data_IF_732805103198
#
_entry.id   IF_732805103198
#
_cell.length_a   1.000
_cell.length_b   1.000
_cell.length_c   1.000
_cell.angle_alpha   90.00
_cell.angle_beta   90.00
_cell.angle_gamma   90.00
#
_symmetry.space_group_name_H-M   'P 1'
#
loop_
_entity.id
_entity.type
_entity.pdbx_description
1 polymer ?
#
# COMPACT_ATOMS: atom_id res chain seq x y z
N UNK A 1 -10.80 -14.16 32.97
CA UNK A 1 -11.02 -13.49 31.35
C UNK A 1 -10.80 -14.81 30.83
N UNK A 2 -11.72 -15.75 30.23
CA UNK A 2 -12.29 -16.65 29.95
C UNK A 2 -11.58 -16.08 28.20
N UNK A 3 -10.42 -16.97 27.81
CA UNK A 3 -9.63 -16.41 26.39
C UNK A 3 -11.04 -16.94 25.40
N UNK A 4 -11.30 -16.00 24.99
CA UNK A 4 -12.04 -16.74 23.41
C UNK A 4 -12.35 -17.22 23.18
N UNK A 5 -12.55 -18.54 22.37
CA UNK A 5 -12.71 -19.78 22.13
C UNK A 5 -11.61 -19.59 20.89
N UNK A 6 -10.46 -19.82 20.58
CA UNK A 6 -10.05 -20.82 19.00
C UNK A 6 -10.93 -19.98 17.90
N UNK A 7 -12.01 -20.02 17.95
CA UNK A 7 -12.88 -20.12 17.11
C UNK A 7 -13.62 -18.79 16.62
N UNK A 8 -13.38 -18.06 17.83
CA UNK A 8 -13.87 -16.42 17.95
C UNK A 8 -12.82 -15.88 17.29
N UNK A 9 -11.35 -16.05 17.28
CA UNK A 9 -9.81 -15.15 16.79
C UNK A 9 -10.42 -15.37 15.51
N UNK A 10 -10.22 -17.27 14.73
CA UNK A 10 -10.56 -17.06 13.83
C UNK A 10 -12.00 -16.47 12.85
N UNK A 11 -12.60 -16.46 13.33
CA UNK A 11 -13.94 -15.62 13.08
C UNK A 11 -14.00 -13.95 12.48
N UNK A 12 -13.27 -13.54 13.44
CA UNK A 12 -12.53 -12.25 13.40
C UNK A 12 -11.28 -12.10 12.48
N UNK A 13 -10.57 -12.80 12.69
CA UNK A 13 -9.42 -12.54 11.49
C UNK A 13 -10.35 -12.91 9.83
N UNK A 14 -10.78 -13.68 9.95
CA UNK A 14 -11.70 -13.97 8.36
C UNK A 14 -12.65 -13.15 7.99
N UNK A 15 -13.20 -12.12 9.05
CA UNK A 15 -14.42 -11.42 8.96
C UNK A 15 -13.61 -10.30 8.38
N UNK A 16 -12.09 -9.89 8.49
CA UNK A 16 -11.33 -8.74 8.35
C UNK A 16 -10.77 -9.30 7.14
N UNK A 17 -10.66 -10.29 6.70
CA UNK A 17 -9.34 -10.61 6.13
C UNK A 17 -10.27 -10.93 4.41
N UNK A 18 -11.47 -11.07 4.42
CA UNK A 18 -12.74 -11.56 3.11
C UNK A 18 -12.85 -9.61 3.16
N UNK A 19 -13.51 -9.07 3.63
CA UNK A 19 -13.90 -7.74 2.53
C UNK A 19 -12.96 -7.37 2.49
N UNK A 20 -11.34 -6.98 2.56
CA UNK A 20 -10.57 -6.67 2.45
C UNK A 20 -9.93 -7.02 0.92
N UNK A 21 -10.07 -8.41 0.54
CA UNK A 21 -10.17 -8.96 -0.87
C UNK A 21 -11.39 -8.93 -2.09
N UNK A 22 -12.42 -8.44 -1.14
CA UNK A 22 -13.62 -8.19 -1.82
C UNK A 22 -13.37 -6.55 -2.61
N UNK A 23 -12.96 -5.69 -1.12
CA UNK A 23 -12.48 -4.49 -1.98
C UNK A 23 -11.45 -4.20 -3.08
N UNK A 24 -10.39 -5.12 -2.78
CA UNK A 24 -9.37 -5.21 -3.46
C UNK A 24 -9.92 -5.71 -5.07
N UNK A 25 -11.51 -6.77 -5.06
CA UNK A 25 -11.20 -7.08 -6.43
C UNK A 25 -12.47 -6.00 -7.10
N UNK A 26 -12.62 -5.40 -6.59
CA UNK A 26 -13.54 -4.47 -6.73
C UNK A 26 -12.58 -3.17 -7.29
N UNK A 27 -11.77 -2.54 -6.16
CA UNK A 27 -10.79 -1.50 -7.18
C UNK A 27 -10.17 -1.71 -8.17
N UNK A 28 -9.87 -2.81 -8.77
CA UNK A 28 -9.77 -3.26 -10.39
C UNK A 28 -10.90 -3.03 -11.40
N UNK A 29 -12.42 -2.75 -11.31
CA UNK A 29 -13.55 -2.33 -11.30
C UNK A 29 -13.25 -0.76 -11.55
N UNK A 30 -13.24 -0.31 -10.61
CA UNK A 30 -13.08 0.89 -10.41
C UNK A 30 -11.99 1.74 -11.14
N UNK A 31 -10.65 0.87 -11.27
CA UNK A 31 -9.59 1.48 -12.05
C UNK A 31 -9.74 1.35 -13.21
N UNK A 32 -10.72 0.17 -14.33
CA UNK A 32 -10.74 0.60 -15.38
C UNK A 32 -11.75 1.25 -16.21
N UNK A 33 -12.73 1.64 -14.94
CA UNK A 33 -13.94 2.77 -15.30
C UNK A 33 -13.37 4.38 -15.10
N UNK A 34 -12.44 4.87 -13.71
CA UNK A 34 -12.13 5.94 -14.10
C UNK A 34 -10.92 6.10 -14.77
N UNK A 35 -10.34 5.43 -15.66
CA UNK A 35 -9.44 5.49 -16.67
C UNK A 35 -10.09 5.22 -17.79
N UNK A 36 -10.99 4.36 -18.06
CA UNK A 36 -11.41 5.21 -19.49
C UNK A 36 -12.20 6.26 -19.36
N UNK A 37 -12.85 6.12 -18.60
CA UNK A 37 -13.97 7.97 -18.45
C UNK A 37 -12.77 8.90 -18.91
N UNK A 38 -11.58 9.24 -17.69
CA UNK A 38 -10.47 9.92 -18.40
C UNK A 38 -9.88 9.97 -19.66
N UNK A 39 -9.91 8.96 -20.45
CA UNK A 39 -9.30 8.69 -21.37
C UNK A 39 -10.32 8.75 -22.64
N UNK A 40 -12.03 9.31 -22.68
CA UNK A 40 -13.05 9.72 -23.08
C UNK A 40 -13.51 8.12 -24.18
N UNK A 41 -13.18 7.51 -22.97
CA UNK A 41 -13.90 5.75 -23.42
C UNK A 41 -15.23 5.08 -22.65
N UNK A 42 -15.51 4.01 -22.83
CA UNK A 42 -16.13 3.76 -21.87
C UNK A 42 -15.77 2.68 -21.27
N UNK A 43 -15.71 2.33 -19.87
CA UNK A 43 -15.19 1.01 -18.51
C UNK A 43 -16.00 -0.14 -19.36
N UNK A 44 -15.33 -1.22 -18.45
CA UNK A 44 -16.29 -2.11 -18.80
C UNK A 44 -17.65 -2.37 -18.20
N UNK A 45 -18.53 -2.18 -19.14
CA UNK A 45 -19.75 -2.22 -18.59
C UNK A 45 -21.08 -3.56 -19.43
N UNK A 46 -20.36 -4.64 -19.73
CA UNK A 46 -21.51 -5.49 -20.73
C UNK A 46 -21.19 -6.79 -19.80
N UNK A 47 -20.35 -7.17 -18.77
CA UNK A 47 -20.29 -8.11 -17.63
C UNK A 47 -20.51 -8.04 -16.50
N UNK A 48 -22.51 -8.02 -16.55
CA UNK A 48 -23.26 -7.72 -15.65
C UNK A 48 -23.35 -5.86 -15.68
N UNK A 49 -24.50 -5.91 -14.89
CA UNK A 49 -25.19 -4.27 -14.65
C UNK A 49 -24.24 -3.51 -14.60
N UNK A 50 -23.93 -2.62 -15.36
CA UNK A 50 -22.13 -1.66 -15.33
C UNK A 50 -21.48 -2.32 -14.76
N UNK A 51 -21.27 -3.44 -15.59
CA UNK A 51 -19.63 -4.46 -15.14
C UNK A 51 -19.54 -4.63 -13.94
N UNK A 52 -20.55 -4.66 -13.01
CA UNK A 52 -20.44 -5.58 -11.40
C UNK A 52 -19.81 -6.65 -11.46
N UNK A 53 -20.14 -7.72 -12.16
CA UNK A 53 -19.65 -8.93 -12.40
C UNK A 53 -18.69 -9.33 -12.88
N UNK A 54 -17.64 -8.06 -13.55
CA UNK A 54 -16.27 -8.16 -14.29
C UNK A 54 -15.25 -8.89 -13.28
N UNK A 55 -14.96 -8.37 -12.12
CA UNK A 55 -14.30 -8.95 -11.24
C UNK A 55 -14.13 -10.49 -10.93
N UNK A 56 -15.39 -10.93 -10.57
CA UNK A 56 -15.88 -11.87 -10.70
C UNK A 56 -15.49 -13.00 -11.78
N UNK A 57 -15.75 -12.24 -12.95
CA UNK A 57 -15.22 -13.14 -13.89
C UNK A 57 -13.85 -12.98 -14.44
N UNK A 58 -13.00 -12.04 -14.02
CA UNK A 58 -11.41 -12.42 -13.71
C UNK A 58 -10.90 -13.31 -12.99
N UNK A 59 -11.56 -12.98 -11.73
CA UNK A 59 -10.87 -13.85 -10.78
C UNK A 59 -11.46 -15.76 -11.25
N UNK A 60 -12.61 -15.55 -11.65
CA UNK A 60 -13.31 -17.08 -12.37
C UNK A 60 -12.57 -17.81 -13.30
N UNK A 61 -11.97 -16.64 -14.38
CA UNK A 61 -11.06 -16.78 -15.94
C UNK A 61 -9.58 -17.47 -15.01
N UNK A 62 -9.07 -16.67 -14.11
CA UNK A 62 -7.47 -16.72 -13.63
C UNK A 62 -7.53 -17.82 -13.40
N UNK A 63 -8.29 -18.13 -12.27
CA UNK A 63 -8.68 -19.90 -11.89
C UNK A 63 -8.55 -21.05 -12.42
N UNK A 64 -9.19 -20.84 -13.71
CA UNK A 64 -9.39 -22.12 -14.90
C UNK A 64 -8.21 -22.00 -15.83
N UNK A 65 -7.56 -20.73 -15.70
CA UNK A 65 -6.51 -20.92 -16.75
C UNK A 65 -5.57 -21.91 -16.34
N UNK A 66 -4.91 -22.36 -16.99
CA UNK A 66 -3.57 -23.79 -17.16
C UNK A 66 -2.53 -22.72 -16.16
N UNK A 67 -2.17 -23.18 -15.29
CA UNK A 67 -1.21 -22.48 -14.25
C UNK A 67 0.49 -23.30 -15.13
N UNK A 68 0.77 -22.15 -16.08
CA UNK A 68 2.02 -22.31 -16.89
C UNK A 68 2.92 -22.65 -15.67
N UNK A 69 4.12 -23.45 -15.43
CA UNK A 69 5.62 -23.20 -14.54
C UNK A 69 6.24 -23.78 -15.67
N UNK A 70 7.34 -22.81 -16.35
CA UNK A 70 8.48 -22.98 -16.91
C UNK A 70 9.70 -23.74 -16.09
N UNK A 71 10.18 -24.84 -16.91
CA UNK A 71 11.13 -26.03 -16.56
C UNK A 71 12.13 -25.30 -15.79
N UNK A 72 12.74 -24.33 -16.39
CA UNK A 72 13.85 -23.33 -15.74
C UNK A 72 13.87 -22.99 -14.13
N UNK A 73 12.45 -22.99 -13.60
CA UNK A 73 12.09 -21.80 -12.85
C UNK A 73 12.43 -23.28 -11.52
N UNK A 74 12.79 -22.55 -10.33
CA UNK A 74 13.37 -23.15 -9.05
C UNK A 74 11.52 -23.42 -8.50
N UNK A 75 11.41 -24.94 -7.85
CA UNK A 75 10.03 -25.29 -7.58
C UNK A 75 9.21 -24.53 -6.75
N UNK A 76 10.14 -24.49 -5.84
CA UNK A 76 9.87 -24.54 -4.25
C UNK A 76 9.44 -22.77 -4.23
N UNK A 77 10.83 -21.96 -4.34
CA UNK A 77 10.30 -20.14 -4.71
C UNK A 77 9.26 -20.07 -5.42
N UNK A 78 9.26 -20.20 -6.77
CA UNK A 78 8.17 -19.72 -7.76
C UNK A 78 6.40 -20.07 -6.95
N UNK A 79 6.28 -21.38 -6.50
CA UNK A 79 5.00 -21.50 -5.76
C UNK A 79 4.63 -20.46 -4.06
N UNK A 80 6.03 -20.26 -3.77
CA UNK A 80 6.16 -19.69 -2.30
C UNK A 80 6.17 -18.52 -2.62
N UNK A 81 6.40 -17.68 -3.25
CA UNK A 81 6.70 -16.16 -3.23
C UNK A 81 5.36 -15.46 -3.74
N UNK A 82 4.16 -16.14 -4.61
CA UNK A 82 3.22 -15.45 -4.78
C UNK A 82 2.31 -15.86 -3.28
N UNK A 83 2.12 -16.86 -2.76
CA UNK A 83 1.75 -16.98 -1.34
C UNK A 83 2.13 -16.00 -0.40
N UNK A 84 3.19 -15.79 -0.62
CA UNK A 84 4.13 -14.84 0.67
C UNK A 84 3.58 -13.33 0.35
N UNK A 85 3.85 -12.80 -0.83
CA UNK A 85 2.86 -11.41 -1.13
C UNK A 85 1.88 -11.43 -0.87
N UNK A 86 0.78 -12.42 -0.99
CA UNK A 86 -0.35 -11.97 -0.46
C UNK A 86 -0.65 -12.28 0.88
N UNK A 87 0.39 -12.68 1.86
CA UNK A 87 0.25 -13.20 3.06
C UNK A 87 0.77 -11.81 3.62
N UNK A 88 1.67 -11.22 3.46
CA UNK A 88 2.41 -10.09 3.78
C UNK A 88 1.50 -8.68 3.41
N UNK A 89 0.42 -9.19 2.40
CA UNK A 89 -0.49 -7.65 2.22
C UNK A 89 -1.61 -7.49 2.81
N UNK A 90 -2.02 -9.06 3.38
CA UNK A 90 -3.43 -9.15 4.57
C UNK A 90 -2.45 -8.87 5.88
N UNK A 91 -1.23 -9.09 6.27
CA UNK A 91 -1.02 -9.05 8.07
C UNK A 91 -0.54 -7.79 8.32
N UNK A 92 -0.16 -6.81 7.11
CA UNK A 92 0.26 -5.80 7.33
C UNK A 92 -0.84 -4.70 7.49
N UNK A 93 -2.36 -5.38 7.18
CA UNK A 93 -3.62 -4.42 8.12
C UNK A 93 -3.40 -4.40 9.48
N UNK A 94 -3.27 -5.04 10.17
CA UNK A 94 -3.81 -5.89 11.36
C UNK A 94 -3.73 -4.76 12.52
N UNK A 95 -2.71 -3.70 12.59
CA UNK A 95 -2.87 -2.85 13.89
C UNK A 95 -3.91 -1.36 13.16
N UNK A 96 -4.44 -1.51 11.72
CA UNK A 96 -5.09 -0.40 11.13
C UNK A 96 -6.31 -0.31 12.12
N UNK A 97 -6.56 0.99 12.99
CA UNK A 97 -8.05 0.97 13.52
C UNK A 97 -9.19 1.43 12.56
N UNK A 98 -9.63 0.41 12.73
CA UNK A 98 -10.90 0.13 12.00
C UNK A 98 -12.57 -0.29 12.67
N UNK A 99 -12.98 0.78 13.11
CA UNK A 99 -12.46 1.88 14.21
C UNK A 99 -11.59 1.34 15.58
N UNK A 100 -11.56 0.06 15.47
CA UNK A 100 -11.11 -0.73 16.67
C UNK A 100 -9.69 -1.55 15.65
N UNK A 101 -8.49 -1.64 16.25
CA UNK A 101 -7.72 -2.39 15.47
C UNK A 101 -7.83 -4.01 15.56
N UNK A 102 -7.58 -5.19 14.81
CA UNK A 102 -7.68 -6.70 14.88
C UNK A 102 -6.69 -6.50 16.41
N UNK A 103 -5.40 -6.23 16.20
CA UNK A 103 -4.19 -6.07 17.15
C UNK A 103 -3.60 -4.93 17.20
N UNK A 104 -4.31 -4.34 19.03
CA UNK A 104 -3.14 -3.48 19.56
C UNK A 104 -2.27 -3.67 20.12
N UNK A 105 -1.08 -2.97 19.02
CA UNK A 105 0.08 -3.09 18.87
C UNK A 105 0.81 -2.07 19.81
N UNK A 106 1.59 -1.82 20.94
CA UNK A 106 2.70 -0.78 21.25
C UNK A 106 3.48 -0.16 19.99
N UNK A 107 3.79 -0.74 19.11
CA UNK A 107 4.58 -0.88 18.17
C UNK A 107 4.21 -0.73 16.70
N UNK A 108 3.30 -0.61 16.71
CA UNK A 108 2.50 -0.48 15.49
C UNK A 108 2.77 -0.04 14.33
N UNK A 109 3.37 1.22 14.19
CA UNK A 109 4.20 1.78 13.04
C UNK A 109 5.42 1.23 12.83
N UNK A 110 6.17 0.95 13.89
CA UNK A 110 7.16 0.10 13.53
C UNK A 110 6.75 -1.30 12.53
N UNK A 111 5.91 -1.57 13.09
CA UNK A 111 5.64 -3.11 12.41
C UNK A 111 5.04 -2.75 11.07
N UNK A 112 4.50 -1.80 10.90
CA UNK A 112 4.05 -1.36 9.51
C UNK A 112 5.28 -1.47 8.56
N UNK A 113 6.57 -0.81 8.87
CA UNK A 113 7.27 -0.87 8.22
C UNK A 113 8.49 -2.11 7.99
N UNK A 114 8.96 -2.58 9.33
CA UNK A 114 8.69 -4.09 9.08
C UNK A 114 8.59 -4.73 8.33
N UNK A 115 7.24 -4.82 7.89
CA UNK A 115 6.37 -5.85 6.90
C UNK A 115 6.31 -5.44 5.79
N UNK A 116 6.58 -3.79 5.32
CA UNK A 116 6.46 -3.08 3.90
C UNK A 116 8.06 -3.84 3.71
N UNK A 117 8.80 -3.49 4.75
CA UNK A 117 10.50 -4.13 4.26
C UNK A 117 10.20 -5.84 3.97
N UNK A 118 9.63 -6.68 4.62
CA UNK A 118 9.49 -7.37 3.88
C UNK A 118 9.03 -8.09 2.65
N UNK A 119 7.79 -6.89 2.78
CA UNK A 119 7.28 -7.73 1.04
C UNK A 119 8.28 -7.57 -0.19
N UNK A 120 9.10 -6.59 -0.09
CA UNK A 120 10.36 -6.43 -1.19
C UNK A 120 10.95 -8.50 -1.40
N UNK A 121 11.04 -8.69 -0.64
CA UNK A 121 11.63 -9.79 -0.43
C UNK A 121 10.80 -11.18 -1.72
N UNK A 122 9.48 -10.85 -1.20
CA UNK A 122 8.61 -11.43 -2.21
C UNK A 122 8.85 -10.69 -4.25
N UNK A 123 9.02 -10.00 -4.30
CA UNK A 123 9.03 -9.48 -5.53
C UNK A 123 10.64 -10.10 -5.73
N UNK A 124 12.12 -9.87 -4.71
CA UNK A 124 13.09 -10.57 -5.36
C UNK A 124 12.94 -11.99 -5.57
N UNK A 125 12.39 -12.78 -5.07
CA UNK A 125 12.40 -13.81 -4.67
C UNK A 125 12.11 -14.25 -6.31
N UNK A 126 10.67 -13.60 -6.90
CA UNK A 126 9.82 -14.45 -7.50
C UNK A 126 10.63 -14.25 -9.23
N UNK A 127 11.86 -12.76 -9.13
CA UNK A 127 12.19 -12.42 -10.18
C UNK A 127 13.52 -13.59 -10.32
N UNK A 128 14.05 -14.23 -9.29
CA UNK A 128 15.12 -15.20 -9.12
C UNK A 128 14.79 -16.17 -9.52
N UNK A 129 13.26 -17.14 -9.04
CA UNK A 129 12.85 -18.03 -9.08
C UNK A 129 12.44 -18.10 -10.66
N UNK A 130 12.26 -17.64 -11.34
CA UNK A 130 11.46 -17.30 -12.61
C UNK A 130 12.83 -17.64 -13.79
N UNK A 131 14.08 -17.60 -13.29
CA UNK A 131 15.57 -17.54 -13.88
C UNK A 131 15.23 -17.08 -15.62
N UNK A 132 14.63 -15.99 -15.99
CA UNK A 132 14.89 -15.32 -17.47
C UNK A 132 15.73 -13.64 -16.04
N UNK A 133 16.37 -13.60 -17.32
CA UNK A 133 17.39 -12.36 -17.55
C UNK A 133 16.64 -10.81 -17.14
N UNK A 134 15.45 -10.81 -17.93
CA UNK A 134 14.29 -9.99 -17.77
C UNK A 134 13.60 -10.03 -16.13
N UNK A 135 13.37 -10.84 -16.36
CA UNK A 135 12.53 -10.76 -14.69
C UNK A 135 13.35 -10.63 -13.36
N UNK A 136 14.68 -11.44 -13.39
CA UNK A 136 16.07 -10.50 -12.74
C UNK A 136 16.35 -9.42 -12.43
N UNK A 137 16.43 -8.73 -14.11
CA UNK A 137 16.87 -7.23 -14.37
C UNK A 137 15.44 -6.63 -13.17
N UNK A 138 14.10 -7.03 -14.17
CA UNK A 138 12.78 -6.07 -13.56
C UNK A 138 13.00 -6.61 -11.57
N UNK A 139 13.07 -7.55 -11.34
CA UNK A 139 13.14 -7.65 -9.85
C UNK A 139 14.23 -6.89 -9.08
N UNK A 140 15.77 -7.04 -9.87
CA UNK A 140 16.75 -5.96 -8.80
C UNK A 140 16.39 -4.99 -8.73
N UNK A 141 15.07 -3.83 -10.24
CA UNK A 141 15.01 -2.33 -10.03
C UNK A 141 13.94 -2.48 -8.99
N UNK A 142 13.32 -3.29 -9.01
CA UNK A 142 12.18 -3.23 -7.82
C UNK A 142 12.72 -3.04 -6.45
N UNK A 143 13.58 -3.59 -6.32
CA UNK A 143 14.43 -4.04 -4.93
C UNK A 143 14.88 -2.38 -4.50
N UNK A 144 16.07 -2.24 -5.80
CA UNK A 144 16.40 -0.97 -5.76
C UNK A 144 15.48 0.18 -5.21
N UNK A 145 14.50 -0.09 -5.92
CA UNK A 145 13.62 1.23 -6.33
C UNK A 145 12.73 1.23 -4.65
N UNK A 146 12.48 0.16 -4.17
CA UNK A 146 11.59 0.17 -2.71
C UNK A 146 12.77 0.30 -1.75
N UNK A 147 14.35 0.14 -1.87
CA UNK A 147 15.02 0.25 -0.86
C UNK A 147 14.87 1.75 -0.81
N UNK A 148 15.32 2.88 -1.49
CA UNK A 148 15.39 4.04 -1.96
C UNK A 148 14.42 4.87 -0.88
N UNK A 149 12.71 4.33 -1.30
CA UNK A 149 11.56 4.98 -0.87
C UNK A 149 11.38 4.18 0.79
N UNK A 150 11.63 3.70 1.04
CA UNK A 150 11.75 3.21 2.65
C UNK A 150 12.42 4.01 3.69
N UNK A 151 13.35 4.62 3.05
CA UNK A 151 14.80 5.78 3.65
C UNK A 151 13.57 6.71 4.08
N UNK A 152 12.91 6.85 3.03
CA UNK A 152 12.36 8.34 2.94
C UNK A 152 11.21 8.16 3.67
N UNK A 153 10.52 7.35 3.68
CA UNK A 153 9.14 6.71 4.21
C UNK A 153 9.47 7.03 5.36
N UNK A 154 10.53 6.07 6.50
CA UNK A 154 11.21 5.81 7.91
C UNK A 154 10.91 7.37 8.51
N UNK A 155 11.70 8.03 7.56
CA UNK A 155 12.08 9.12 8.27
C UNK A 155 10.36 10.13 8.14
N UNK A 156 9.80 10.00 7.61
CA UNK A 156 8.80 11.05 7.20
C UNK A 156 7.91 10.06 8.79
N UNK A 157 7.76 8.89 8.81
CA UNK A 157 7.14 7.96 9.73
C UNK A 157 7.77 8.59 11.31
N UNK A 158 9.23 8.50 11.19
CA UNK A 158 9.59 9.17 12.07
C UNK A 158 9.34 10.50 13.19
N UNK A 159 9.05 11.31 12.01
CA UNK A 159 8.90 13.15 11.88
C UNK A 159 7.34 12.97 12.72
N UNK A 160 6.39 12.47 12.52
CA UNK A 160 4.92 11.74 12.69
C UNK A 160 5.15 11.54 13.89
N UNK A 161 5.82 10.45 14.48
CA UNK A 161 5.72 9.67 15.70
C UNK A 161 6.48 11.20 16.74
N UNK A 162 6.73 11.87 16.62
CA UNK A 162 7.71 12.75 17.22
C UNK A 162 7.00 14.17 17.46
N UNK A 163 5.53 14.14 16.62
CA UNK A 163 4.32 15.12 16.65
C UNK A 163 3.03 14.25 17.72
N UNK A 164 3.37 12.47 17.55
CA UNK A 164 2.08 11.92 18.10
C UNK A 164 2.92 11.40 19.70
N UNK A 165 4.03 11.38 20.16
CA UNK A 165 4.27 11.00 21.39
C UNK A 165 4.59 9.51 20.95
N UNK A 166 3.96 8.70 20.33
CA UNK A 166 4.15 7.35 20.56
C UNK A 166 3.80 6.45 19.19
N UNK A 167 3.94 5.26 19.48
CA UNK A 167 4.22 4.70 18.16
C UNK A 167 3.32 3.90 17.83
N UNK A 168 2.18 4.15 18.69
CA UNK A 168 0.50 3.32 18.40
C UNK A 168 -0.09 4.17 17.37
N UNK A 169 -0.97 3.20 16.52
CA UNK A 169 -1.94 4.30 15.48
C UNK A 169 -3.41 4.51 16.63
N UNK A 170 -3.71 4.16 17.61
CA UNK A 170 -4.39 4.75 18.07
C UNK A 170 -3.95 5.78 18.97
N UNK A 171 -2.88 6.29 19.30
CA UNK A 171 -2.72 7.42 19.63
C UNK A 171 -2.42 8.22 18.84
N UNK A 172 -2.43 8.05 17.36
CA UNK A 172 -2.26 9.41 16.47
C UNK A 172 -3.96 9.61 15.69
N UNK A 173 -4.71 8.66 16.68
CA UNK A 173 -6.31 9.15 16.45
C UNK A 173 -6.90 10.29 17.11
N UNK A 174 -5.71 10.05 18.28
CA UNK A 174 -6.15 10.73 19.87
C UNK A 174 -5.27 12.00 19.27
N UNK A 175 -4.13 12.36 18.99
CA UNK A 175 -3.41 13.25 18.33
C UNK A 175 -4.50 14.12 17.18
N UNK A 176 -5.28 13.39 16.62
CA UNK A 176 -5.58 13.95 15.24
C UNK A 176 -7.54 14.48 15.70
N UNK A 177 -7.76 14.54 16.58
CA UNK A 177 -8.50 15.15 17.51
C UNK A 177 -9.41 16.73 17.13
N UNK A 178 -7.76 17.27 17.57
CA UNK A 178 -8.55 19.02 17.46
C UNK A 178 -8.60 19.27 16.04
N UNK A 179 -7.29 19.06 15.35
CA UNK A 179 -6.86 19.49 13.96
C UNK A 179 -6.40 18.31 13.11
N UNK A 180 -6.48 17.98 12.39
CA UNK A 180 -5.90 17.19 11.00
C UNK A 180 -4.29 17.50 10.53
N UNK A 181 -3.15 16.58 10.39
CA UNK A 181 -2.32 16.59 11.04
C UNK A 181 -1.14 17.08 9.33
N UNK A 182 -2.00 16.93 8.56
CA UNK A 182 -1.41 17.26 7.57
C UNK A 182 -1.32 18.90 7.34
N UNK A 183 -2.21 19.75 8.44
CA UNK A 183 -2.04 21.48 7.99
C UNK A 183 -1.25 21.83 8.75
N UNK A 184 -0.26 21.04 10.04
CA UNK A 184 0.78 21.17 10.58
C UNK A 184 2.21 20.33 9.24
N UNK A 185 1.91 19.18 8.81
CA UNK A 185 2.90 18.71 8.43
C UNK A 185 3.01 18.31 6.75
N UNK A 186 1.79 19.54 5.88
CA UNK A 186 1.44 19.66 4.75
C UNK A 186 2.96 18.90 3.65
N UNK A 187 4.00 19.52 4.00
CA UNK A 187 4.94 18.92 3.16
C UNK A 187 5.54 17.46 3.23
N UNK A 188 5.42 17.05 4.62
CA UNK A 188 5.65 15.72 4.79
C UNK A 188 4.56 15.18 4.15
N UNK A 189 3.61 15.36 4.19
CA UNK A 189 2.61 14.89 3.29
C UNK A 189 2.21 14.65 2.27
N UNK A 190 2.65 15.43 1.77
CA UNK A 190 2.98 15.27 -0.33
C UNK A 190 4.52 14.82 -0.17
N UNK A 191 5.19 14.29 0.08
CA UNK A 191 6.30 13.58 0.15
C UNK A 191 5.79 11.96 0.25
N UNK A 192 5.28 12.28 1.15
CA UNK A 192 4.91 10.31 1.94
C UNK A 192 4.07 10.01 0.88
N UNK A 193 2.57 10.46 0.13
CA UNK A 193 1.94 10.74 -0.85
C UNK A 193 2.74 10.19 -2.57
N UNK A 194 3.96 10.86 -2.65
CA UNK A 194 4.57 10.30 -3.85
C UNK A 194 5.33 9.55 -3.27
N UNK A 195 6.12 8.90 -1.93
CA UNK A 195 6.61 7.66 -1.77
C UNK A 195 6.03 6.46 -1.90
N UNK A 196 4.37 6.68 -1.24
CA UNK A 196 3.86 5.53 -1.10
C UNK A 196 3.50 5.22 -2.71
N UNK A 197 2.93 6.23 -3.37
CA UNK A 197 3.00 5.45 -4.76
C UNK A 197 4.24 4.86 -5.35
N UNK A 198 5.36 5.08 -5.28
CA UNK A 198 6.30 4.32 -5.31
C UNK A 198 6.78 3.28 -5.06
N UNK A 199 6.18 2.96 -3.52
CA UNK A 199 6.51 1.96 -2.79
C UNK A 199 5.27 0.88 -3.46
N UNK A 200 4.05 1.27 -3.57
CA UNK A 200 3.33 0.09 -4.68
C UNK A 200 3.63 0.17 -6.12
N UNK A 201 4.89 0.41 -6.78
CA UNK A 201 5.42 0.51 -8.14
C UNK A 201 3.73 0.80 -9.14
N UNK A 202 3.33 2.08 -8.78
CA UNK A 202 1.95 2.41 -9.76
C UNK A 202 2.74 3.43 -10.05
N UNK A 203 2.07 3.76 -11.61
CA UNK A 203 2.53 4.47 -12.51
C UNK A 203 2.46 5.85 -11.97
N UNK A 204 3.30 7.21 -11.93
CA UNK A 204 4.78 7.47 -12.88
C UNK A 204 5.58 6.09 -12.44
N UNK A 205 5.67 5.72 -11.39
CA UNK A 205 6.80 5.01 -10.88
C UNK A 205 6.93 3.63 -11.23
N UNK A 206 5.88 2.83 -11.77
CA UNK A 206 6.08 1.53 -12.68
C UNK A 206 7.22 1.37 -13.15
N UNK A 207 8.19 1.12 -12.74
CA UNK A 207 9.42 0.74 -13.50
C UNK A 207 9.70 -0.89 -13.11
N UNK A 208 8.88 -1.24 -12.76
CA UNK A 208 8.94 -3.10 -11.88
C UNK A 208 8.24 -3.42 -13.47
N UNK A 209 7.34 -3.13 -13.57
CA UNK A 209 6.25 -3.77 -14.65
C UNK A 209 6.29 -3.07 -16.37
N UNK A 210 7.28 -2.33 -16.66
CA UNK A 210 7.67 -1.37 -17.51
C UNK A 210 7.33 -2.32 -18.41
N UNK A 211 5.89 -2.08 -18.90
CA UNK A 211 5.50 -2.90 -20.82
C UNK A 211 6.92 -2.77 -21.54
N UNK A 212 6.85 -1.65 -22.12
CA UNK A 212 7.80 -1.15 -22.87
C UNK A 212 9.55 -1.66 -22.95
N UNK A 213 9.96 -1.94 -21.38
CA UNK A 213 11.28 -2.21 -21.65
C UNK A 213 11.37 -3.37 -21.05
N UNK A 214 10.83 -4.16 -20.45
CA UNK A 214 10.62 -5.45 -19.56
C UNK A 214 9.49 -6.47 -19.76
N UNK A 215 8.84 -6.11 -20.68
CA UNK A 215 7.29 -6.99 -21.14
C UNK A 215 6.33 -6.97 -20.18
N UNK A 216 6.79 -7.19 -19.23
CA UNK A 216 5.89 -7.51 -17.34
C UNK A 216 6.55 -7.19 -16.20
N UNK A 217 8.41 -7.17 -16.81
CA UNK A 217 9.12 -7.49 -15.42
C UNK A 217 9.66 -9.00 -14.56
N UNK A 218 9.47 -8.82 -13.13
CA UNK A 218 9.10 -9.81 -12.32
C UNK A 218 7.80 -11.03 -12.55
N UNK A 219 7.12 -10.90 -12.48
CA UNK A 219 5.88 -11.39 -13.15
C UNK A 219 5.82 -12.31 -14.21
N UNK A 220 6.70 -11.84 -15.43
CA UNK A 220 6.82 -12.50 -16.97
C UNK A 220 6.37 -13.64 -17.06
N UNK A 221 7.00 -15.01 -16.15
CA UNK A 221 6.46 -16.24 -16.08
C UNK A 221 5.67 -16.60 -14.98
N UNK A 222 4.95 -15.78 -14.40
CA UNK A 222 3.74 -16.23 -13.91
C UNK A 222 2.29 -16.27 -14.49
N UNK A 223 2.03 -17.09 -14.80
CA UNK A 223 0.26 -17.69 -15.69
C UNK A 223 -0.89 -17.51 -14.28
N UNK A 224 -2.04 -18.13 -14.82
CA UNK A 224 -3.27 -17.94 -13.90
C UNK A 224 -3.15 -18.06 -12.44
N UNK A 225 -3.21 -18.32 -11.82
CA UNK A 225 -3.56 -18.66 -10.13
C UNK A 225 -2.34 -17.42 -9.47
N UNK A 226 -1.35 -18.36 -9.62
CA UNK A 226 0.37 -17.20 -9.29
C UNK A 226 0.12 -15.74 -9.35
N UNK A 227 -0.72 -15.61 -10.84
CA UNK A 227 -0.32 -14.45 -11.27
C UNK A 227 -1.50 -13.53 -10.52
N UNK A 228 -2.51 -14.04 -10.26
CA UNK A 228 -3.66 -13.33 -9.13
C UNK A 228 -3.14 -12.64 -8.42
N UNK A 229 -2.45 -14.08 -7.59
CA UNK A 229 -2.41 -13.33 -6.18
C UNK A 229 -1.13 -12.72 -6.39
N UNK A 230 -0.30 -12.41 -6.99
CA UNK A 230 0.64 -10.95 -7.05
C UNK A 230 -0.17 -9.79 -7.88
N UNK A 231 -1.43 -9.54 -8.30
CA UNK A 231 -2.02 -8.58 -8.54
C UNK A 231 -2.99 -8.38 -7.17
N UNK A 232 -3.76 -9.27 -6.91
CA UNK A 232 -4.41 -9.54 -5.46
C UNK A 232 -3.61 -8.51 -4.49
N UNK A 233 -1.94 -8.92 -4.62
CA UNK A 233 -1.30 -8.50 -3.26
C UNK A 233 -0.80 -6.62 -3.65
N UNK A 234 -0.41 -6.61 -4.99
CA UNK A 234 0.06 -5.29 -5.72
C UNK A 234 -1.45 -4.19 -4.88
N UNK A 235 -2.68 -4.87 -5.38
CA UNK A 235 -4.18 -3.77 -5.27
C UNK A 235 -4.35 -4.04 -3.89
N UNK A 236 -4.20 -4.74 -2.66
CA UNK A 236 -4.10 -4.72 -1.18
C UNK A 236 -3.01 -3.58 -0.94
N UNK A 237 -1.78 -3.77 -1.34
CA UNK A 237 -0.68 -2.79 -0.75
C UNK A 237 -1.54 -1.29 -1.20
N UNK A 238 -2.26 -1.17 -2.57
CA UNK A 238 -2.22 0.53 -2.79
C UNK A 238 -3.14 0.55 -1.99
N UNK A 239 -4.56 0.32 -1.49
CA UNK A 239 -5.45 0.26 -0.74
C UNK A 239 -4.93 0.44 0.79
N UNK A 240 -4.20 -0.37 1.50
CA UNK A 240 -3.27 -0.12 2.45
C UNK A 240 -2.62 1.07 2.90
N UNK A 241 -1.56 1.41 1.57
CA UNK A 241 -0.96 2.97 1.43
C UNK A 241 -2.14 3.60 1.58
N UNK A 242 -3.09 3.83 1.13
CA UNK A 242 -3.93 4.65 1.10
C UNK A 242 -4.73 5.18 2.70
N UNK A 243 -5.12 3.86 3.21
CA UNK A 243 -5.55 3.55 4.72
C UNK A 243 -4.57 4.16 5.67
N UNK A 244 -3.32 3.79 5.66
CA UNK A 244 -2.04 4.44 6.38
C UNK A 244 -1.95 6.08 5.94
N UNK A 245 -2.17 6.54 5.02
CA UNK A 245 -2.35 7.63 4.54
C UNK A 245 -3.01 8.44 5.45
N UNK A 246 -4.54 8.37 5.51
CA UNK A 246 -5.71 8.69 5.98
C UNK A 246 -5.53 8.67 7.36
N UNK A 247 -5.12 7.35 7.93
CA UNK A 247 -4.57 7.84 9.76
C UNK A 247 -3.70 8.44 9.64
N UNK A 248 -2.67 8.72 9.41
CA UNK A 248 -1.57 9.37 9.25
C UNK A 248 -2.19 11.22 9.08
N UNK A 249 -2.89 11.03 8.56
CA UNK A 249 -2.56 12.94 7.80
C UNK A 249 -3.83 13.34 8.31
N UNK A 250 -5.08 12.86 7.44
CA UNK A 250 -6.32 13.21 7.13
C UNK A 250 -7.30 11.92 8.54
N UNK A 251 -6.71 11.77 9.42
CA UNK A 251 -8.24 10.99 10.40
C UNK A 251 -9.08 11.11 10.35
N UNK A 252 -10.29 10.68 10.20
CA UNK A 252 -11.93 10.86 11.01
C UNK A 252 -12.03 11.50 12.23
N UNK A 253 -11.08 11.11 13.19
CA UNK A 253 -11.18 11.35 14.95
C UNK A 253 -11.64 12.89 14.92
N UNK A 254 -10.97 13.42 13.83
CA UNK A 254 -11.27 15.62 14.06
C UNK A 254 -12.47 15.22 14.38
N UNK A 255 -14.02 14.77 13.62
CA UNK A 255 -15.03 15.22 13.47
C UNK A 255 -15.87 14.23 14.87
N UNK A 256 -15.24 13.41 15.71
CA UNK A 256 -15.39 12.40 16.56
C UNK A 256 -16.94 11.94 16.51
N UNK A 257 -16.85 10.97 14.95
CA UNK A 257 -17.74 10.21 14.79
C UNK A 257 -18.03 9.06 15.56
N UNK A 258 -19.47 8.91 15.38
CA UNK A 258 -19.75 7.32 16.25
C UNK A 258 -18.59 6.45 15.73
N UNK A 259 -18.65 5.04 16.28
CA UNK A 259 -17.53 4.03 16.66
C UNK A 259 -18.16 3.56 14.83
N UNK A 260 -19.92 3.72 14.53
CA UNK A 260 -20.52 2.94 13.47
C UNK A 260 -19.77 3.79 12.10
N UNK A 261 -20.11 5.22 12.22
CA UNK A 261 -19.94 6.20 11.28
C UNK A 261 -18.44 5.96 10.80
N UNK A 262 -17.00 5.89 11.65
CA UNK A 262 -15.95 5.59 11.32
C UNK A 262 -15.71 5.60 10.33
N UNK A 263 -15.26 4.17 10.22
CA UNK A 263 -15.41 3.12 8.99
C UNK A 263 -15.78 3.33 7.45
N UNK A 264 -17.10 4.18 8.06
CA UNK A 264 -17.42 4.61 6.83
C UNK A 264 -17.24 6.15 6.31
N UNK A 265 -16.74 6.77 7.07
CA UNK A 265 -15.74 7.88 7.00
C UNK A 265 -14.13 7.62 6.34
N UNK A 266 -13.64 7.10 7.21
CA UNK A 266 -12.00 6.45 6.53
C UNK A 266 -12.13 5.97 5.22
N UNK A 267 -13.79 5.03 4.64
CA UNK A 267 -13.41 4.25 3.81
C UNK A 267 -13.71 5.31 2.44
N UNK A 268 -14.95 6.59 2.77
CA UNK A 268 -14.71 7.35 1.79
C UNK A 268 -13.33 8.28 1.36
N UNK A 269 -12.83 8.75 2.55
CA UNK A 269 -11.22 9.59 2.50
C UNK A 269 -10.24 8.78 1.78
N UNK A 270 -10.49 7.21 2.18
CA UNK A 270 -9.29 6.40 1.02
C UNK A 270 -10.04 6.09 -0.24
N UNK A 271 -10.81 6.12 -0.40
CA UNK A 271 -11.88 6.36 -1.66
C UNK A 271 -10.97 7.46 -2.64
N UNK A 272 -11.19 8.58 -2.42
CA UNK A 272 -10.68 9.66 -2.51
C UNK A 272 -9.59 9.74 -2.94
N UNK A 273 -7.99 9.21 -1.91
CA UNK A 273 -6.92 9.51 -1.77
C UNK A 273 -6.56 8.15 -3.65
N UNK A 274 -6.96 6.68 -3.27
CA UNK A 274 -7.60 5.94 -4.30
C UNK A 274 -7.45 6.30 -5.71
N UNK A 275 -8.37 7.42 -5.66
CA UNK A 275 -8.93 7.72 -6.79
C UNK A 275 -7.93 9.23 -7.36
N UNK A 276 -7.20 9.80 -6.66
CA UNK A 276 -5.77 10.12 -6.35
C UNK A 276 -4.72 9.47 -7.77
N UNK A 277 -4.57 8.17 -6.69
CA UNK A 277 -3.43 7.24 -7.65
C UNK A 277 -4.48 7.07 -8.74
N UNK A 278 -5.28 6.59 -9.13
CA UNK A 278 -5.77 6.27 -10.50
C UNK A 278 -5.79 7.86 -11.44
N UNK A 279 -5.89 8.60 -10.96
CA UNK A 279 -5.68 9.59 -11.64
C UNK A 279 -4.60 10.51 -11.70
N UNK A 280 -3.72 10.33 -10.96
CA UNK A 280 -2.20 10.05 -11.26
C UNK A 280 -0.77 9.68 -12.24
N UNK A 281 -2.10 7.99 -12.61
CA UNK A 281 -1.72 7.20 -13.31
C UNK A 281 -2.63 7.68 -14.79
N UNK A 282 -3.15 8.28 -14.81
CA UNK A 282 -4.10 9.16 -15.91
C UNK A 282 -3.26 9.93 -16.51
N UNK A 283 -2.52 10.71 -16.01
CA UNK A 283 -1.99 12.01 -16.28
C UNK A 283 -0.63 12.47 -16.46
N UNK A 284 0.43 11.51 -15.44
CA UNK A 284 1.59 11.77 -15.76
C UNK A 284 2.37 9.99 -16.50
N UNK A 285 3.34 10.78 -17.61
CA UNK A 285 4.30 10.10 -18.41
C UNK A 285 5.10 9.15 -17.18
N UNK A 286 5.80 7.56 -17.62
CA UNK A 286 6.98 7.26 -16.52
C UNK A 286 7.68 8.03 -16.44
N UNK A 287 8.30 8.13 -15.46
CA UNK A 287 9.89 8.57 -14.68
C UNK A 287 10.93 7.33 -15.54
N UNK A 288 11.89 7.67 -15.91
CA UNK A 288 13.24 6.65 -15.85
C UNK A 288 14.05 6.63 -14.49
N UNK A 289 14.25 5.45 -14.75
CA UNK A 289 14.85 5.14 -13.15
C UNK A 289 15.85 5.71 -12.19
N UNK A 290 17.09 6.62 -13.15
CA UNK A 290 17.70 7.34 -13.23
C UNK A 290 17.14 8.60 -12.63
N UNK A 291 16.35 9.10 -12.90
CA UNK A 291 15.83 10.33 -12.20
C UNK A 291 14.62 9.92 -11.00
N UNK A 292 14.42 8.93 -10.96
CA UNK A 292 13.54 8.58 -9.63
C UNK A 292 14.55 8.08 -8.67
N UNK A 293 16.02 7.83 -8.75
CA UNK A 293 16.92 7.61 -7.95
C UNK A 293 17.39 9.22 -7.49
N UNK A 294 17.64 10.22 -8.27
CA UNK A 294 18.04 11.18 -8.27
C UNK A 294 16.90 12.19 -7.45
N UNK A 295 15.13 12.53 -7.69
CA UNK A 295 14.02 12.49 -6.86
C UNK A 295 14.28 12.00 -5.39
N UNK A 296 14.46 11.15 -5.27
CA UNK A 296 14.90 10.37 -3.56
C UNK A 296 16.10 10.84 -2.97
N UNK A 297 17.41 10.48 -3.39
CA UNK A 297 18.60 10.88 -2.74
C UNK A 297 18.89 12.43 -2.92
N UNK A 298 18.10 12.91 -4.10
CA UNK A 298 19.07 14.47 -4.25
C UNK A 298 17.86 15.21 -3.78
N UNK A 299 16.36 14.98 -4.14
CA UNK A 299 15.54 16.20 -3.22
C UNK A 299 14.82 15.72 -2.29
N UNK A 300 14.62 14.49 -1.95
CA UNK A 300 13.33 13.92 -1.17
C UNK A 300 14.24 14.08 0.26
N UNK A 301 15.40 13.49 0.37
CA UNK A 301 16.24 12.82 1.61
C UNK A 301 16.81 14.10 2.05
N UNK A 302 17.17 15.05 1.31
CA UNK A 302 17.80 16.29 2.31
C UNK A 302 16.29 16.58 2.90
N UNK A 303 15.39 17.03 2.41
CA UNK A 303 14.10 17.94 2.31
C UNK A 303 13.47 17.00 3.98
N UNK A 304 13.45 15.94 3.68
CA UNK A 304 12.93 15.22 4.33
C UNK A 304 13.68 15.01 5.52
N UNK A 305 14.99 15.09 6.15
CA UNK A 305 15.58 15.27 7.01
C UNK A 305 15.68 16.54 7.32
N UNK A 306 15.94 18.29 6.68
CA UNK A 306 15.57 19.35 7.61
C UNK A 306 14.35 19.17 7.90
N UNK A 307 13.03 18.72 7.67
CA UNK A 307 12.13 18.62 8.43
C UNK A 307 11.86 17.80 9.06
N UNK A 308 12.47 16.88 9.10
CA UNK A 308 12.42 15.74 10.49
C UNK A 308 13.08 16.55 11.95
N UNK A 309 14.34 17.63 11.47
CA UNK A 309 15.17 18.15 12.36
C UNK A 309 14.27 19.25 12.81
N UNK A 310 13.05 19.79 11.99
CA UNK A 310 12.41 21.15 12.62
C UNK A 310 10.97 20.27 13.64
N UNK A 311 10.93 19.56 13.09
CA UNK A 311 9.32 18.74 13.74
C UNK A 311 10.14 18.00 15.44
N UNK A 312 11.24 17.98 15.21
CA UNK A 312 11.93 17.51 16.78
C UNK A 312 12.22 19.01 17.25
N UNK A 313 12.38 20.35 16.68
CA UNK A 313 12.99 21.44 16.95
C UNK A 313 11.60 21.93 17.98
N UNK A 314 10.84 21.94 17.06
CA UNK A 314 8.97 22.50 17.14
C UNK A 314 8.17 22.67 18.53
N UNK A 315 7.99 21.39 18.80
CA UNK A 315 7.37 21.00 19.89
C UNK A 315 8.32 21.07 21.20
N UNK A 316 9.35 21.40 21.45
CA UNK A 316 10.19 21.67 22.26
C UNK A 316 10.27 22.95 22.40
N UNK A 317 10.29 24.26 21.46
CA UNK A 317 10.45 25.51 21.88
C UNK A 317 9.21 25.77 21.92
N UNK A 318 8.28 25.26 20.88
CA UNK A 318 6.68 26.03 21.92
C UNK A 318 6.01 24.96 23.36
N UNK A 319 6.98 24.69 23.82
CA UNK A 319 6.52 23.78 25.15
C UNK A 319 5.45 23.30 25.20
N UNK A 320 5.20 22.23 23.73
CA UNK A 320 4.09 21.77 23.07
C UNK A 320 4.73 20.06 22.82
N UNK A 321 5.41 19.37 23.98
CA UNK A 321 5.96 18.12 23.48
C UNK A 321 4.37 17.16 23.57
N UNK A 322 4.27 16.21 23.19
CA UNK A 322 2.97 15.45 23.49
C UNK A 322 3.39 14.50 24.53
N UNK A 323 2.53 14.27 24.97
CA UNK A 323 1.68 13.11 26.11
C UNK A 323 2.67 12.09 25.36
N UNK A 324 3.15 11.04 26.66
CA UNK A 324 4.03 10.10 26.57
C UNK A 324 2.95 8.63 27.35
N UNK A 325 1.34 8.40 26.46
CA UNK A 325 0.63 7.79 26.84
C UNK A 325 0.60 6.15 27.11
#
# INVERSE_FOLDING_TARGET
>A
MTNPPIMTHLIMSLSYAIPILIAVAFLTLVERKVLSYMQARKGPNIVGPFGLLQPVADGVKLFIKEPIRPSTASPFLFIMTPVLALLLAITIWTPLPLPFSLADLNLGLLFLLAMSSLAVYSILWSGWASNSKYALIGALRAVAQTISYEVTLAIILLSMIVLSGNYTLNTLTITQEPLYLIFSSWPLAMMWYISTLAETNRAPFDLTEGESELVSGFNVEYAAGPFALFFLAEYANIMLMNTLTTILFLNPSSFNPSPELFPMLLATKVLLLSSGFLWIRASYPRFRYDQLMHLLWKNFLPLTLALCLWHTSMPICYAGLPPYL
#
